data_IF_822991347414
#
_entry.id   IF_822991347414
#
_cell.length_a   1.000
_cell.length_b   1.000
_cell.length_c   1.000
_cell.angle_alpha   90.00
_cell.angle_beta   90.00
_cell.angle_gamma   90.00
#
_symmetry.space_group_name_H-M   'P 1'
#
loop_
_entity.id
_entity.type
_entity.pdbx_description
1 polymer ?
#
# COMPACT_ATOMS: atom_id res chain seq x y z
N UNK A 1 -6.84 -38.96 41.10
CA UNK A 1 -7.15 -37.25 40.68
C UNK A 1 -5.69 -36.56 40.00
N UNK A 2 -5.86 -36.08 39.07
CA UNK A 2 -5.08 -36.08 37.83
C UNK A 2 -4.69 -34.77 38.04
N UNK A 3 -3.49 -34.20 38.64
CA UNK A 3 -3.29 -33.07 38.78
C UNK A 3 -3.27 -32.33 37.48
N UNK A 4 -4.39 -31.29 37.28
CA UNK A 4 -4.36 -29.89 36.12
C UNK A 4 -2.83 -29.78 35.98
N UNK A 5 -2.59 -29.76 34.64
CA UNK A 5 -1.23 -29.61 34.10
C UNK A 5 -0.81 -27.90 34.63
N UNK A 6 0.19 -27.42 35.06
CA UNK A 6 0.70 -26.33 35.42
C UNK A 6 0.21 -24.74 34.72
N UNK A 7 -0.23 -25.03 33.49
CA UNK A 7 -0.73 -23.88 32.59
C UNK A 7 -1.91 -23.51 33.25
N UNK A 8 -2.75 -24.06 34.03
CA UNK A 8 -3.90 -23.07 34.67
C UNK A 8 -3.56 -22.20 36.09
N UNK A 9 -1.86 -22.43 36.25
CA UNK A 9 -1.72 -21.13 37.54
C UNK A 9 -1.05 -19.86 36.71
N UNK A 10 -1.39 -19.76 35.12
CA UNK A 10 -0.51 -18.57 34.62
C UNK A 10 -1.69 -17.42 34.68
N UNK A 11 -1.83 -16.31 35.04
CA UNK A 11 -3.05 -15.10 35.09
C UNK A 11 -3.01 -15.19 33.31
N UNK A 12 -4.61 -15.01 33.14
CA UNK A 12 -4.85 -15.08 31.89
C UNK A 12 -4.14 -14.01 30.97
N UNK A 13 -3.71 -13.05 31.12
CA UNK A 13 -2.93 -12.04 31.02
C UNK A 13 -1.82 -12.21 30.25
N UNK A 14 -0.88 -13.32 31.05
CA UNK A 14 0.46 -13.56 30.38
C UNK A 14 -0.10 -14.81 29.22
N UNK A 15 -1.04 -15.42 28.97
CA UNK A 15 -2.17 -16.12 28.46
C UNK A 15 -2.12 -15.24 27.08
N UNK A 16 -2.75 -13.66 27.17
CA UNK A 16 -3.30 -12.96 26.30
C UNK A 16 -1.82 -12.83 25.45
N UNK A 17 -0.72 -12.32 26.78
CA UNK A 17 0.87 -11.52 25.80
C UNK A 17 1.32 -12.67 25.15
N UNK A 18 1.41 -14.65 25.51
CA UNK A 18 1.80 -15.03 24.80
C UNK A 18 1.76 -15.10 23.63
N UNK A 19 -0.15 -15.31 23.43
CA UNK A 19 -0.48 -15.50 21.69
C UNK A 19 -0.21 -14.28 21.50
N UNK A 20 -0.59 -12.56 21.94
CA UNK A 20 -0.47 -11.58 21.06
C UNK A 20 1.30 -12.10 19.97
N UNK A 21 2.07 -12.74 20.69
CA UNK A 21 3.69 -12.48 19.90
C UNK A 21 2.85 -13.20 19.05
N UNK A 22 2.08 -14.26 18.48
CA UNK A 22 1.65 -14.57 17.32
C UNK A 22 0.53 -14.21 16.16
N UNK A 23 -0.24 -13.03 16.78
CA UNK A 23 -0.92 -12.38 15.89
C UNK A 23 -1.07 -12.77 14.43
N UNK A 24 0.71 -12.88 13.76
CA UNK A 24 0.65 -12.49 12.53
C UNK A 24 0.73 -14.19 12.30
N UNK A 25 1.06 -15.13 12.94
CA UNK A 25 0.77 -16.39 12.03
C UNK A 25 -0.37 -16.95 12.55
N UNK A 26 -1.58 -16.57 11.92
CA UNK A 26 -2.82 -17.47 11.93
C UNK A 26 -2.73 -19.30 11.92
N UNK A 27 -2.07 -20.03 11.46
CA UNK A 27 -2.03 -21.37 11.27
C UNK A 27 -1.44 -21.64 12.67
N UNK A 28 -0.19 -21.15 13.32
CA UNK A 28 -0.20 -21.10 15.04
C UNK A 28 -1.29 -20.91 15.73
N UNK A 29 -1.73 -20.12 15.75
CA UNK A 29 -2.92 -19.67 16.19
C UNK A 29 -4.29 -20.31 16.00
N UNK A 30 -4.33 -21.40 15.23
CA UNK A 30 -5.26 -22.03 14.89
C UNK A 30 -5.45 -23.69 15.65
N UNK A 31 -3.49 -23.44 15.62
CA UNK A 31 -3.26 -25.20 16.41
C UNK A 31 -3.56 -24.35 18.01
N UNK A 32 -2.65 -23.16 18.59
CA UNK A 32 -3.39 -22.75 19.81
C UNK A 32 -4.92 -22.90 20.38
N UNK A 33 -5.77 -22.22 19.55
CA UNK A 33 -7.09 -22.62 19.62
C UNK A 33 -7.78 -23.93 20.00
N UNK A 34 -6.79 -24.82 19.21
CA UNK A 34 -7.38 -26.21 19.34
C UNK A 34 -6.78 -27.02 20.83
N UNK A 35 -5.57 -26.83 20.53
CA UNK A 35 -5.31 -27.05 21.65
C UNK A 35 -5.30 -26.79 23.40
N UNK A 36 -6.04 -26.18 23.62
CA UNK A 36 -5.93 -24.95 24.64
C UNK A 36 -7.32 -24.46 24.81
N UNK A 37 -8.65 -24.46 25.65
CA UNK A 37 -9.28 -23.32 25.52
C UNK A 37 -9.53 -22.44 26.16
N UNK A 38 -8.47 -21.93 27.07
CA UNK A 38 -8.24 -21.04 27.50
C UNK A 38 -7.53 -19.72 26.87
N UNK A 39 -6.89 -20.31 25.15
CA UNK A 39 -6.56 -19.55 24.19
C UNK A 39 -7.66 -19.01 23.28
N UNK A 40 -8.30 -19.96 23.19
CA UNK A 40 -10.09 -19.99 22.53
C UNK A 40 -10.41 -18.62 21.87
N UNK A 41 -10.60 -17.35 23.11
CA UNK A 41 -11.22 -16.44 22.76
C UNK A 41 -9.95 -15.59 22.57
N UNK A 42 -9.20 -15.33 22.82
CA UNK A 42 -7.58 -14.65 22.19
C UNK A 42 -7.49 -14.98 20.53
N UNK A 43 -7.11 -16.69 20.52
CA UNK A 43 -6.94 -16.78 19.10
C UNK A 43 -8.04 -16.70 18.47
N UNK A 44 -9.08 -16.45 19.00
CA UNK A 44 -10.27 -16.41 17.66
C UNK A 44 -9.93 -14.36 17.32
N UNK A 45 -10.32 -13.98 18.74
CA UNK A 45 -10.01 -12.38 17.99
C UNK A 45 -9.28 -11.93 17.46
N UNK A 46 -7.68 -12.34 17.29
CA UNK A 46 -6.74 -12.40 16.25
C UNK A 46 -7.19 -13.04 14.59
N UNK A 47 -7.54 -14.44 14.95
CA UNK A 47 -8.08 -15.00 13.81
C UNK A 47 -8.70 -13.91 12.78
N UNK A 48 -10.02 -13.72 13.48
CA UNK A 48 -10.60 -12.96 12.72
C UNK A 48 -10.98 -11.33 12.56
N UNK A 49 -9.33 -10.71 13.52
CA UNK A 49 -9.51 -9.26 13.47
C UNK A 49 -9.20 -8.96 11.83
N UNK A 50 -8.63 -9.58 10.98
CA UNK A 50 -8.31 -9.64 9.64
C UNK A 50 -8.64 -10.82 8.75
N UNK A 51 -9.62 -10.43 8.27
CA UNK A 51 -10.36 -11.10 7.52
C UNK A 51 -10.55 -10.55 6.07
N UNK A 52 -10.35 -11.86 5.14
CA UNK A 52 -10.33 -11.88 3.79
C UNK A 52 -11.69 -12.66 3.34
N UNK A 53 -12.43 -11.85 2.98
CA UNK A 53 -13.22 -13.00 1.88
C UNK A 53 -13.59 -13.53 0.86
N UNK A 54 -13.00 -14.39 0.13
CA UNK A 54 -13.01 -14.96 -1.45
C UNK A 54 -14.21 -15.34 -2.27
N UNK A 55 -14.70 -14.78 -3.33
CA UNK A 55 -15.75 -15.99 -4.21
C UNK A 55 -15.45 -16.48 -4.99
N UNK A 56 -14.24 -17.18 -4.44
CA UNK A 56 -13.76 -18.29 -5.34
C UNK A 56 -13.61 -19.30 -5.08
N UNK A 57 -14.39 -20.61 -5.56
CA UNK A 57 -14.45 -21.43 -4.65
C UNK A 57 -13.17 -22.69 -4.91
N UNK A 58 -12.47 -22.25 -5.81
CA UNK A 58 -11.58 -23.69 -6.18
C UNK A 58 -10.19 -23.13 -5.49
N UNK A 59 -9.94 -22.14 -5.18
CA UNK A 59 -8.30 -21.70 -4.62
C UNK A 59 -8.70 -20.50 -3.34
N UNK A 60 -9.15 -21.00 -2.50
CA UNK A 60 -9.01 -20.69 -1.06
C UNK A 60 -7.47 -20.15 -0.39
N UNK A 61 -6.77 -20.75 -1.00
CA UNK A 61 -5.46 -21.15 0.03
C UNK A 61 -4.45 -20.52 -1.68
N UNK A 62 -4.70 -20.52 -3.07
CA UNK A 62 -3.83 -20.22 -3.66
C UNK A 62 -2.88 -18.90 -3.59
N UNK A 63 -1.96 -18.95 -2.79
CA UNK A 63 -0.52 -17.76 -2.20
C UNK A 63 -0.78 -16.83 -2.98
N UNK A 64 -1.56 -15.86 -2.57
CA UNK A 64 -1.77 -14.27 -1.96
C UNK A 64 -0.93 -13.92 -0.75
N UNK A 65 0.29 -13.11 -1.66
CA UNK A 65 1.64 -12.77 -0.70
C UNK A 65 1.57 -12.39 0.92
N UNK A 66 0.00 -11.89 1.25
CA UNK A 66 -0.68 -11.34 2.46
C UNK A 66 -0.58 -12.75 3.56
N UNK A 67 0.17 -13.38 3.87
CA UNK A 67 0.63 -14.62 5.03
C UNK A 67 -0.59 -14.14 6.13
N UNK A 68 -0.88 -13.01 6.37
CA UNK A 68 -1.73 -12.82 7.63
C UNK A 68 -2.92 -12.57 7.50
N UNK A 69 -3.62 -12.83 6.59
CA UNK A 69 -5.07 -12.60 6.05
C UNK A 69 -5.72 -13.74 6.24
N UNK A 70 -6.45 -14.37 7.13
CA UNK A 70 -7.19 -15.48 6.91
C UNK A 70 -8.65 -15.54 5.96
N UNK A 71 -8.43 -16.30 4.98
CA UNK A 71 -9.35 -16.35 3.93
C UNK A 71 -10.56 -17.54 4.25
N UNK A 72 -11.81 -16.94 3.90
CA UNK A 72 -12.81 -17.69 4.09
C UNK A 72 -14.06 -17.44 3.35
N UNK A 73 -14.59 -18.55 2.66
CA UNK A 73 -15.81 -18.14 2.12
C UNK A 73 -16.63 -17.83 2.57
N UNK A 74 -17.56 -16.79 1.80
CA UNK A 74 -18.27 -16.65 2.50
C UNK A 74 -20.02 -17.26 3.54
N UNK A 75 -20.10 -17.80 2.15
CA UNK A 75 -21.55 -18.98 2.53
C UNK A 75 -20.95 -19.87 4.02
N UNK A 76 -19.74 -20.03 4.16
CA UNK A 76 -18.90 -20.45 5.55
C UNK A 76 -19.07 -19.20 6.42
N UNK A 77 -18.58 -17.94 6.35
CA UNK A 77 -18.39 -16.76 7.10
C UNK A 77 -19.88 -16.32 8.20
N UNK A 78 -20.96 -16.66 6.76
CA UNK A 78 -22.04 -16.47 7.13
C UNK A 78 -22.88 -17.61 8.53
N UNK A 79 -22.42 -18.32 7.93
CA UNK A 79 -22.99 -20.35 9.04
C UNK A 79 -21.91 -19.59 10.40
N UNK A 80 -20.61 -19.19 10.22
CA UNK A 80 -19.92 -19.35 11.82
C UNK A 80 -20.96 -17.85 12.34
N UNK A 81 -20.77 -16.98 11.59
CA UNK A 81 -21.48 -15.74 12.28
C UNK A 81 -23.16 -15.91 13.06
N UNK A 82 -23.58 -16.85 12.26
CA UNK A 82 -25.13 -17.52 12.81
C UNK A 82 -24.80 -18.18 14.07
N UNK A 83 -23.88 -18.82 14.32
CA UNK A 83 -24.07 -19.98 15.27
C UNK A 83 -22.71 -19.20 16.56
N UNK A 84 -21.88 -18.21 16.11
CA UNK A 84 -21.36 -17.46 17.16
C UNK A 84 -21.27 -16.17 16.40
N UNK A 85 -22.73 -15.58 17.52
CA UNK A 85 -22.40 -14.15 16.39
C UNK A 85 -21.41 -13.27 17.32
N UNK A 86 -20.99 -13.67 18.11
CA UNK A 86 -19.72 -12.42 19.14
C UNK A 86 -18.48 -12.27 18.14
N UNK A 87 -18.05 -13.27 17.10
CA UNK A 87 -17.13 -13.68 16.05
C UNK A 87 -17.17 -12.30 15.14
N UNK A 88 -18.51 -11.67 14.95
CA UNK A 88 -18.92 -10.35 14.18
C UNK A 88 -18.09 -9.18 14.72
N UNK A 89 -18.22 -9.04 16.03
CA UNK A 89 -17.47 -8.21 17.02
C UNK A 89 -15.54 -8.08 16.75
N UNK A 90 -14.96 -9.04 16.64
CA UNK A 90 -13.82 -9.59 16.50
C UNK A 90 -13.48 -8.69 15.03
N UNK A 91 -14.19 -8.96 13.77
CA UNK A 91 -13.58 -8.34 12.24
C UNK A 91 -14.01 -6.81 12.21
N UNK A 92 -12.64 -6.68 12.38
CA UNK A 92 -12.28 -4.79 12.42
C UNK A 92 -11.56 -4.71 10.90
N UNK A 93 -10.91 -5.44 9.81
CA UNK A 93 -10.76 -5.41 8.66
C UNK A 93 -10.66 -6.49 8.09
N UNK A 94 -12.06 -6.40 6.94
CA UNK A 94 -12.21 -7.00 6.04
C UNK A 94 -11.99 -6.41 4.57
N UNK A 95 -11.33 -7.82 3.74
CA UNK A 95 -11.06 -7.37 2.80
C UNK A 95 -12.14 -8.15 1.79
N UNK A 96 -13.28 -7.89 1.12
CA UNK A 96 -13.95 -8.79 0.09
C UNK A 96 -13.10 -8.96 -1.53
N UNK A 97 -12.31 -9.93 -1.67
CA UNK A 97 -11.66 -10.16 -2.86
C UNK A 97 -12.17 -11.12 -4.08
N UNK A 98 -12.26 -10.16 -4.67
CA UNK A 98 -12.00 -11.30 -6.40
C UNK A 98 -10.81 -12.00 -6.66
N UNK A 99 -11.39 -13.57 -6.64
CA UNK A 99 -9.57 -13.87 -7.74
C UNK A 99 -9.83 -13.23 -8.85
N UNK A 100 -8.80 -13.11 -9.26
CA UNK A 100 -7.81 -12.29 -10.75
C UNK A 100 -8.00 -13.62 -11.53
N UNK A 101 -8.97 -14.23 -11.94
CA UNK A 101 -8.91 -15.53 -13.05
C UNK A 101 -7.90 -14.65 -14.72
N UNK A 102 -7.28 -15.46 -14.74
CA UNK A 102 -6.20 -15.39 -15.74
C UNK A 102 -6.86 -15.29 -16.60
N UNK A 103 -7.56 -15.50 -17.19
CA UNK A 103 -9.04 -15.10 -18.49
C UNK A 103 -10.03 -14.97 -17.96
N UNK A 104 -10.71 -13.39 -17.52
CA UNK A 104 -12.21 -13.32 -17.32
C UNK A 104 -12.85 -13.92 -18.11
N UNK A 105 -13.42 -15.46 -17.98
CA UNK A 105 -14.68 -16.40 -18.37
C UNK A 105 -16.00 -15.53 -18.52
N UNK A 106 -16.22 -15.10 -19.74
CA UNK A 106 -17.69 -14.36 -20.19
C UNK A 106 -18.40 -15.22 -19.23
N UNK A 107 -19.29 -14.32 -18.86
CA UNK A 107 -20.18 -14.90 -17.88
C UNK A 107 -21.18 -15.96 -18.48
N UNK A 108 -21.50 -15.86 -20.21
CA UNK A 108 -22.10 -17.08 -20.87
C UNK A 108 -21.56 -17.65 -20.73
N UNK A 109 -20.37 -18.61 -19.97
CA UNK A 109 -19.67 -19.40 -19.90
C UNK A 109 -19.86 -20.07 -18.93
N UNK A 110 -20.09 -19.25 -17.97
CA UNK A 110 -20.49 -19.99 -16.40
C UNK A 110 -22.14 -20.97 -16.78
N UNK A 111 -21.80 -22.09 -16.04
CA UNK A 111 -22.81 -22.88 -15.75
C UNK A 111 -24.13 -22.38 -15.49
N UNK A 112 -25.09 -22.79 -15.10
CA UNK A 112 -26.56 -22.01 -14.40
C UNK A 112 -25.72 -22.41 -12.82
N UNK A 113 -25.39 -23.57 -12.31
CA UNK A 113 -24.70 -23.79 -10.87
C UNK A 113 -23.94 -22.42 -10.00
N UNK A 114 -22.92 -22.36 -11.32
CA UNK A 114 -21.94 -21.60 -10.88
C UNK A 114 -22.44 -20.50 -10.97
N UNK A 115 -23.51 -19.73 -11.53
CA UNK A 115 -23.83 -18.46 -11.21
C UNK A 115 -24.91 -18.05 -10.23
N UNK A 116 -25.47 -19.40 -9.70
CA UNK A 116 -26.04 -19.53 -8.42
C UNK A 116 -25.51 -19.25 -7.05
N UNK A 117 -24.14 -20.06 -7.86
CA UNK A 117 -23.40 -20.23 -6.30
C UNK A 117 -22.78 -18.75 -6.13
N UNK A 118 -22.24 -18.15 -7.50
CA UNK A 118 -21.90 -16.80 -7.46
C UNK A 118 -22.68 -16.02 -6.46
N UNK A 119 -23.67 -15.54 -6.57
CA UNK A 119 -24.98 -14.99 -6.53
C UNK A 119 -25.27 -15.29 -4.83
N UNK A 120 -25.17 -16.85 -4.52
CA UNK A 120 -25.17 -16.52 -2.88
C UNK A 120 -24.15 -16.22 -2.01
N UNK A 121 -22.70 -16.80 -2.91
CA UNK A 121 -21.91 -16.24 -2.10
C UNK A 121 -21.94 -14.61 -1.85
N UNK A 122 -22.22 -13.71 -2.80
CA UNK A 122 -22.37 -12.46 -2.74
C UNK A 122 -23.52 -11.85 -1.95
N UNK A 123 -24.78 -12.40 -2.00
CA UNK A 123 -25.52 -12.26 -0.98
C UNK A 123 -24.92 -12.93 0.56
N UNK A 124 -24.20 -13.93 0.48
CA UNK A 124 -23.67 -14.33 1.99
C UNK A 124 -22.99 -12.79 2.33
N UNK A 125 -21.83 -12.53 1.97
CA UNK A 125 -21.14 -10.87 2.33
C UNK A 125 -21.85 -10.40 2.62
N UNK A 126 -23.18 -9.50 1.48
CA UNK A 126 -24.28 -8.88 2.00
C UNK A 126 -24.90 -8.92 3.36
N UNK A 127 -25.15 -10.10 4.03
CA UNK A 127 -25.85 -10.97 5.02
C UNK A 127 -24.72 -10.57 6.32
N UNK A 128 -23.44 -10.73 6.10
CA UNK A 128 -22.14 -11.01 7.10
C UNK A 128 -22.23 -9.21 7.63
N UNK A 129 -21.95 -8.46 6.04
CA UNK A 129 -21.87 -6.99 6.63
C UNK A 129 -22.54 -6.24 7.45
N UNK A 130 -23.68 -6.58 7.14
CA UNK A 130 -25.02 -5.84 8.23
C UNK A 130 -24.59 -6.18 9.96
N UNK A 131 -23.67 -7.37 10.24
CA UNK A 131 -23.20 -7.66 11.50
C UNK A 131 -22.02 -7.35 12.15
N UNK A 132 -20.88 -6.73 11.13
CA UNK A 132 -19.88 -6.05 11.53
C UNK A 132 -19.68 -4.64 12.13
N UNK A 133 -20.32 -4.58 13.14
CA UNK A 133 -20.43 -3.03 14.26
C UNK A 133 -18.81 -2.67 14.07
N UNK A 134 -18.32 -3.22 14.28
CA UNK A 134 -16.86 -2.92 14.99
C UNK A 134 -15.96 -2.97 13.34
N UNK A 135 -16.53 -2.91 12.28
CA UNK A 135 -15.49 -3.14 11.07
C UNK A 135 -14.94 -1.54 10.96
N UNK A 136 -13.58 -1.33 10.87
CA UNK A 136 -12.71 -0.15 11.28
C UNK A 136 -12.07 -0.40 9.15
N UNK A 137 -11.90 -0.97 8.59
CA UNK A 137 -11.53 -1.06 7.40
C UNK A 137 -12.12 -1.75 6.62
N UNK A 138 -12.35 -1.29 5.31
CA UNK A 138 -12.89 -2.18 3.94
C UNK A 138 -12.31 -2.01 3.06
N UNK A 139 -11.83 -3.37 2.98
CA UNK A 139 -11.47 -3.13 0.88
C UNK A 139 -12.35 -3.96 0.59
N UNK A 140 -12.23 -3.68 -0.88
CA UNK A 140 -12.95 -3.98 -2.12
C UNK A 140 -12.31 -4.42 -3.09
N UNK A 141 -11.95 -5.30 -3.87
CA UNK A 141 -10.59 -6.07 -4.91
C UNK A 141 -11.62 -7.01 -5.77
N UNK A 142 -12.25 -5.79 -6.82
CA UNK A 142 -12.94 -6.45 -8.23
C UNK A 142 -12.42 -7.12 -8.44
N UNK A 143 -11.03 -7.77 -8.71
CA UNK A 143 -10.05 -8.34 -9.68
C UNK A 143 -10.09 -7.16 -11.25
N UNK A 144 -9.52 -7.71 -12.22
CA UNK A 144 -8.85 -7.32 -13.61
C UNK A 144 -10.20 -7.42 -14.44
N UNK A 145 -11.57 -7.22 -14.17
CA UNK A 145 -13.11 -6.55 -14.62
C UNK A 145 -13.70 -7.30 -14.78
N UNK A 146 -13.62 -8.69 -13.62
CA UNK A 146 -14.84 -8.95 -12.97
C UNK A 146 -15.94 -8.04 -12.02
N UNK A 147 -16.92 -7.56 -12.10
CA UNK A 147 -17.68 -6.61 -11.32
C UNK A 147 -18.61 -7.25 -10.47
N UNK A 148 -17.70 -7.96 -9.15
CA UNK A 148 -18.40 -7.34 -8.05
C UNK A 148 -19.32 -6.63 -8.03
N UNK A 149 -19.24 -5.90 -8.35
CA UNK A 149 -20.45 -4.77 -8.70
C UNK A 149 -21.56 -5.22 -9.86
N UNK A 150 -21.70 -6.15 -10.32
CA UNK A 150 -23.11 -6.87 -10.93
C UNK A 150 -24.07 -6.95 -10.10
N UNK A 151 -23.97 -7.56 -9.22
CA UNK A 151 -24.77 -7.88 -7.61
C UNK A 151 -25.12 -6.63 -7.07
N UNK A 152 -26.54 -5.66 -7.49
CA UNK A 152 -27.19 -4.57 -6.91
C UNK A 152 -27.27 -4.86 -5.00
N UNK A 153 -27.08 -6.41 -4.64
CA UNK A 153 -27.46 -6.67 -3.75
C UNK A 153 -26.17 -6.33 -2.45
N UNK A 154 -25.21 -6.63 -3.17
CA UNK A 154 -24.16 -6.80 -2.29
C UNK A 154 -23.22 -5.30 -2.57
N UNK A 155 -23.95 -4.78 -3.41
CA UNK A 155 -23.39 -2.82 -3.48
C UNK A 155 -24.22 -2.26 -2.69
N UNK A 156 -25.35 -2.46 -2.36
CA UNK A 156 -26.20 -1.89 -1.38
C UNK A 156 -25.40 -2.36 -0.46
N UNK A 157 -25.38 -3.63 0.50
CA UNK A 157 -24.81 -4.11 1.38
C UNK A 157 -23.52 -3.44 1.67
N UNK A 158 -22.60 -3.47 0.67
CA UNK A 158 -21.62 -2.33 0.71
C UNK A 158 -21.71 -1.39 1.35
N UNK A 159 -22.43 -0.09 0.66
CA UNK A 159 -22.87 0.95 0.55
C UNK A 159 -23.66 1.17 2.19
N UNK A 160 -24.55 0.51 2.29
CA UNK A 160 -25.10 0.38 3.89
C UNK A 160 -24.08 0.45 4.93
N UNK A 161 -23.23 -0.68 5.07
CA UNK A 161 -21.83 -0.97 5.69
C UNK A 161 -21.00 0.01 5.89
N UNK A 162 -20.52 1.00 4.44
CA UNK A 162 -19.73 2.24 4.87
C UNK A 162 -21.05 3.52 5.55
N UNK A 163 -22.02 3.36 5.52
CA UNK A 163 -23.16 4.55 6.17
C UNK A 163 -23.28 4.06 7.82
N UNK A 164 -23.17 2.79 8.22
CA UNK A 164 -23.84 2.14 9.20
C UNK A 164 -22.05 2.48 10.62
N UNK A 165 -21.55 1.59 9.38
CA UNK A 165 -20.30 1.35 10.49
C UNK A 165 -19.19 2.93 10.83
N UNK A 166 -17.60 2.36 11.63
CA UNK A 166 -17.13 3.30 12.17
C UNK A 166 -15.74 3.31 10.98
N UNK A 167 -15.84 2.73 10.30
CA UNK A 167 -14.89 2.75 8.88
C UNK A 167 -14.13 4.14 9.20
N UNK A 168 -12.74 4.06 9.18
CA UNK A 168 -11.32 4.69 9.28
C UNK A 168 -10.87 4.64 8.09
N UNK A 169 -11.22 3.55 6.83
CA UNK A 169 -10.40 2.98 6.20
C UNK A 169 -11.06 2.53 4.69
N UNK A 170 -10.99 2.79 3.45
CA UNK A 170 -11.28 2.47 2.66
C UNK A 170 -10.66 1.77 1.69
N UNK A 171 -10.44 1.12 1.33
CA UNK A 171 -9.63 0.48 0.01
C UNK A 171 -10.52 -0.47 -1.21
N UNK A 172 -10.07 0.64 -2.03
CA UNK A 172 -11.19 0.08 -3.79
C UNK A 172 -10.86 0.77 -4.33
N UNK A 173 -10.64 -0.23 -5.94
CA UNK A 173 -10.16 0.17 -6.72
C UNK A 173 -11.54 1.24 -7.96
N UNK A 174 -12.71 1.41 -7.13
CA UNK A 174 -13.51 1.23 -8.35
C UNK A 174 -15.18 1.69 -7.37
N UNK A 175 -14.85 2.19 -6.69
CA UNK A 175 -15.87 3.11 -5.54
C UNK A 175 -16.42 4.89 -6.42
N UNK A 176 -17.93 4.87 -5.79
CA UNK A 176 -18.82 5.58 -6.75
C UNK A 176 -18.81 6.95 -6.04
N UNK A 177 -18.32 8.08 -6.55
CA UNK A 177 -19.35 9.34 -5.51
C UNK A 177 -20.16 9.84 -4.63
N UNK A 178 -20.99 8.56 -4.52
CA UNK A 178 -21.87 8.81 -3.68
C UNK A 178 -21.65 8.18 -2.66
N UNK A 179 -20.79 7.81 -1.99
CA UNK A 179 -20.13 7.22 -0.61
C UNK A 179 -19.89 8.53 -0.26
N UNK A 180 -18.58 8.87 -0.57
CA UNK A 180 -17.90 10.07 -0.55
C UNK A 180 -18.88 11.33 -0.05
N UNK A 181 -20.13 11.43 -0.52
CA UNK A 181 -21.00 12.62 -0.24
C UNK A 181 -21.41 12.50 1.21
N UNK A 182 -21.56 10.80 1.78
CA UNK A 182 -22.49 10.71 2.79
C UNK A 182 -21.59 10.67 4.36
N UNK A 183 -20.42 11.08 4.30
CA UNK A 183 -19.46 10.36 5.23
C UNK A 183 -18.56 12.06 5.41
N UNK A 184 -18.68 12.37 6.82
CA UNK A 184 -17.88 13.57 6.99
C UNK A 184 -16.50 13.38 7.94
N UNK A 185 -16.51 11.93 8.32
CA UNK A 185 -15.47 11.64 8.86
C UNK A 185 -14.31 10.59 8.69
N UNK A 186 -14.20 10.47 7.64
CA UNK A 186 -12.91 9.40 7.03
C UNK A 186 -11.80 9.49 7.20
N UNK A 187 -11.02 9.42 8.00
CA UNK A 187 -10.04 9.77 8.22
C UNK A 187 -8.53 8.89 7.44
N UNK A 188 -9.18 7.97 6.87
CA UNK A 188 -8.08 7.31 5.92
C UNK A 188 -8.87 6.37 4.64
N UNK A 189 -8.35 7.34 3.44
CA UNK A 189 -9.27 6.69 1.92
C UNK A 189 -7.92 5.86 1.50
N UNK A 190 -8.10 4.90 0.83
CA UNK A 190 -7.02 3.95 -0.02
C UNK A 190 -7.55 3.87 -1.25
N UNK A 191 -7.43 4.16 -2.60
CA UNK A 191 -7.94 4.10 -4.11
C UNK A 191 -6.74 3.06 -4.72
N UNK A 192 -7.11 2.36 -5.77
CA UNK A 192 -6.66 2.15 -7.07
C UNK A 192 -7.43 2.90 -8.32
N UNK A 193 -6.94 3.22 -8.55
CA UNK A 193 -7.11 3.35 -10.20
C UNK A 193 -6.48 2.37 -11.47
N UNK A 194 -7.37 1.64 -11.95
CA UNK A 194 -6.98 0.60 -12.78
C UNK A 194 -7.56 0.68 -13.70
N UNK A 195 -7.31 -0.16 -15.21
CA UNK A 195 -6.92 0.18 -16.48
C UNK A 195 -8.45 0.31 -17.08
N UNK A 196 -9.57 -0.14 -16.37
CA UNK A 196 -10.91 -0.06 -17.02
C UNK A 196 -11.62 1.05 -16.36
N UNK A 197 -10.78 2.46 -16.20
CA UNK A 197 -11.51 3.46 -16.17
C UNK A 197 -12.60 3.53 -14.86
N UNK A 198 -12.75 4.90 -14.47
CA UNK A 198 -14.07 4.88 -13.66
C UNK A 198 -15.39 4.75 -14.22
N UNK A 199 -16.59 4.05 -14.07
CA UNK A 199 -17.20 3.59 -14.60
C UNK A 199 -17.93 5.23 -14.16
N UNK A 200 -18.00 5.80 -15.24
CA UNK A 200 -18.93 6.56 -15.56
C UNK A 200 -20.09 6.75 -15.79
N UNK A 201 -21.11 6.76 -15.62
CA UNK A 201 -22.78 6.36 -15.81
C UNK A 201 -22.29 6.84 -16.93
N UNK A 202 -22.56 6.43 -18.13
CA UNK A 202 -23.15 6.58 -19.73
C UNK A 202 -23.57 7.61 -19.35
N UNK A 203 -23.42 9.30 -20.40
CA UNK A 203 -24.10 10.14 -19.86
C UNK A 203 -25.61 10.44 -20.42
N UNK A 204 -26.19 9.67 -20.73
CA UNK A 204 -27.54 9.51 -21.28
C UNK A 204 -29.11 9.52 -20.82
N UNK A 205 -28.66 9.32 -19.05
CA UNK A 205 -29.69 9.96 -18.56
C UNK A 205 -29.83 11.32 -17.60
N UNK A 206 -30.57 12.19 -18.39
CA UNK A 206 -30.94 13.72 -18.25
C UNK A 206 -30.72 14.41 -16.69
N UNK A 207 -29.77 14.92 -16.19
CA UNK A 207 -29.87 16.35 -15.30
C UNK A 207 -30.95 15.75 -13.95
N UNK A 208 -30.58 15.39 -13.45
CA UNK A 208 -30.46 15.27 -11.65
C UNK A 208 -29.65 16.19 -11.04
N UNK A 209 -30.04 17.66 -11.19
CA UNK A 209 -29.64 18.13 -10.17
C UNK A 209 -29.50 18.05 -8.89
N UNK A 210 -28.35 17.17 -8.55
CA UNK A 210 -28.05 16.80 -7.13
C UNK A 210 -27.20 17.97 -6.62
N UNK A 211 -27.69 18.25 -5.52
CA UNK A 211 -27.03 19.52 -4.70
C UNK A 211 -25.60 19.19 -4.60
N UNK A 212 -24.71 20.18 -4.59
CA UNK A 212 -22.89 19.84 -4.40
C UNK A 212 -22.96 19.22 -3.20
N UNK A 213 -21.63 17.80 -3.51
CA UNK A 213 -21.99 16.80 -2.69
C UNK A 213 -20.95 17.95 -1.11
N UNK A 214 -21.57 17.36 -0.16
CA UNK A 214 -20.23 17.68 0.77
C UNK A 214 -19.20 17.02 0.77
N UNK A 215 -17.77 17.76 0.96
CA UNK A 215 -16.60 17.46 0.68
C UNK A 215 -16.26 16.00 2.02
N UNK A 216 -16.27 15.04 1.90
CA UNK A 216 -15.11 14.27 2.64
C UNK A 216 -13.58 14.91 3.16
N UNK A 217 -13.73 15.62 4.88
CA UNK A 217 -11.76 15.39 5.08
C UNK A 217 -11.41 14.52 5.22
N UNK A 218 -9.77 14.22 4.54
CA UNK A 218 -9.34 13.15 5.02
C UNK A 218 -7.86 13.43 5.28
N UNK A 219 -7.50 12.63 6.37
CA UNK A 219 -5.60 12.74 6.58
C UNK A 219 -5.01 12.28 6.04
N UNK A 220 -5.17 10.57 5.79
CA UNK A 220 -4.31 9.85 4.99
C UNK A 220 -5.22 9.69 3.63
N UNK A 221 -4.39 9.52 2.31
CA UNK A 221 -4.88 8.92 0.77
C UNK A 221 -4.11 8.33 0.56
N UNK A 222 -4.50 7.48 0.25
CA UNK A 222 -3.60 6.61 -0.65
C UNK A 222 -3.86 6.09 -2.34
N UNK A 223 -3.34 6.23 -3.55
CA UNK A 223 -3.93 6.33 -4.73
C UNK A 223 -2.84 5.82 -5.37
N UNK A 224 -2.86 4.52 -5.73
CA UNK A 224 -2.31 3.09 -6.56
C UNK A 224 -2.77 3.70 -7.90
N UNK A 225 -2.10 4.08 -9.33
CA UNK A 225 -2.43 4.02 -10.06
C UNK A 225 -1.62 2.81 -11.61
N UNK A 226 -2.47 2.65 -12.13
CA UNK A 226 -1.97 0.98 -13.06
C UNK A 226 -1.68 1.97 -14.25
N UNK A 227 -1.59 1.29 -15.66
CA UNK A 227 -0.77 1.75 -16.55
C UNK A 227 -1.55 2.75 -17.55
N UNK A 228 -2.61 2.95 -17.73
CA UNK A 228 -3.64 3.86 -18.04
C UNK A 228 -3.51 5.32 -18.45
N UNK A 229 -3.44 5.60 -19.76
CA UNK A 229 -3.24 7.11 -20.35
C UNK A 229 -4.62 7.95 -19.54
N UNK A 230 -5.61 7.27 -19.89
CA UNK A 230 -6.99 8.35 -20.15
C UNK A 230 -7.46 8.72 -18.49
N UNK A 231 -6.85 8.17 -17.68
CA UNK A 231 -7.80 8.18 -16.48
C UNK A 231 -7.56 9.66 -15.50
N UNK A 232 -6.45 10.31 -16.18
CA UNK A 232 -6.05 11.57 -15.24
C UNK A 232 -6.72 12.72 -15.01
N UNK A 233 -7.75 13.20 -15.97
CA UNK A 233 -8.64 14.09 -16.07
C UNK A 233 -9.73 13.69 -14.90
N UNK A 234 -10.55 12.46 -14.60
CA UNK A 234 -10.86 12.01 -14.45
C UNK A 234 -11.01 12.24 -12.66
N UNK A 235 -9.59 11.54 -12.50
CA UNK A 235 -8.81 11.41 -11.20
C UNK A 235 -9.22 12.99 -10.41
N UNK A 236 -8.85 13.60 -11.72
CA UNK A 236 -8.51 15.66 -10.73
C UNK A 236 -10.08 15.79 -10.24
N UNK A 237 -10.48 15.60 -11.26
CA UNK A 237 -11.86 16.10 -10.96
C UNK A 237 -12.91 15.64 -9.89
N UNK A 238 -12.49 13.95 -9.90
CA UNK A 238 -13.23 13.53 -8.52
C UNK A 238 -12.87 13.61 -7.85
N UNK A 239 -11.25 14.13 -7.08
CA UNK A 239 -10.37 14.20 -6.23
C UNK A 239 -11.42 16.16 -5.62
N UNK A 240 -10.92 17.02 -6.91
CA UNK A 240 -11.67 17.92 -6.47
C UNK A 240 -13.28 18.33 -5.46
N UNK A 241 -14.11 17.22 -6.47
CA UNK A 241 -15.57 17.46 -5.87
C UNK A 241 -16.02 16.25 -5.10
N UNK A 242 -14.93 15.48 -4.92
CA UNK A 242 -15.48 14.25 -3.43
C UNK A 242 -15.25 14.94 -2.43
N UNK A 243 -13.58 14.79 -2.48
CA UNK A 243 -12.69 14.81 -0.87
C UNK A 243 -12.53 16.56 -0.70
N UNK A 244 -12.26 16.12 0.28
CA UNK A 244 -11.83 18.05 0.98
C UNK A 244 -9.83 17.39 1.67
N UNK A 245 -8.94 17.59 0.49
CA UNK A 245 -7.71 17.31 0.69
C UNK A 245 -7.09 18.45 1.34
N UNK A 246 -7.93 19.84 1.82
CA UNK A 246 -6.83 20.53 2.36
C UNK A 246 -6.42 20.78 3.84
N UNK A 247 -6.96 19.53 4.50
CA UNK A 247 -6.05 18.47 6.02
C UNK A 247 -5.35 17.67 5.69
N UNK A 248 -4.88 17.55 4.20
CA UNK A 248 -4.36 15.88 4.09
C UNK A 248 -3.33 15.68 4.62
N UNK A 249 -2.72 15.01 5.92
CA UNK A 249 -1.87 15.50 6.50
C UNK A 249 -0.38 13.86 6.07
N UNK A 250 -1.50 12.94 5.17
CA UNK A 250 -0.16 12.11 4.67
C UNK A 250 -1.00 11.46 3.47
N UNK A 251 -0.29 11.28 2.19
CA UNK A 251 -0.20 11.11 1.18
C UNK A 251 0.78 10.02 0.66
N UNK A 252 -0.07 8.55 0.47
CA UNK A 252 0.65 7.81 -0.09
C UNK A 252 0.33 7.39 -1.33
N UNK A 253 1.73 7.32 -2.30
CA UNK A 253 1.28 7.10 -3.89
C UNK A 253 1.68 6.04 -4.07
N UNK A 254 1.16 4.83 -4.83
CA UNK A 254 1.72 3.37 -5.14
C UNK A 254 1.66 4.15 -6.71
N UNK A 255 2.63 3.66 -7.26
CA UNK A 255 2.82 3.48 -8.95
C UNK A 255 3.11 2.71 -9.82
N UNK A 256 2.78 2.13 -10.81
CA UNK A 256 2.89 0.78 -11.56
C UNK A 256 3.72 1.70 -13.27
N UNK A 257 3.99 2.73 -12.97
CA UNK A 257 4.14 3.50 -14.22
C UNK A 257 4.75 4.81 -13.78
N UNK A 258 5.69 5.00 -14.91
CA UNK A 258 6.27 6.53 -13.86
C UNK A 258 5.62 7.83 -15.27
N UNK A 259 4.79 7.09 -16.42
CA UNK A 259 4.35 8.09 -17.69
C UNK A 259 3.24 9.36 -17.14
N UNK A 260 2.19 9.09 -16.11
CA UNK A 260 1.01 9.15 -15.98
C UNK A 260 0.88 10.10 -14.68
N UNK A 261 1.98 10.30 -13.56
CA UNK A 261 1.24 11.14 -12.30
C UNK A 261 1.47 12.38 -12.31
N UNK A 262 2.00 13.20 -13.58
CA UNK A 262 2.08 14.74 -13.58
C UNK A 262 1.08 15.80 -12.97
N UNK A 263 0.10 15.58 -13.85
CA UNK A 263 -1.11 16.38 -13.33
C UNK A 263 -1.92 16.09 -12.35
N UNK A 264 -2.38 15.24 -11.56
CA UNK A 264 -3.71 15.21 -10.96
C UNK A 264 -2.85 14.95 -9.81
N UNK A 265 -1.43 14.22 -9.23
CA UNK A 265 -0.51 14.45 -8.32
C UNK A 265 -0.37 15.66 -7.63
N UNK A 266 -0.04 16.45 -8.87
CA UNK A 266 0.66 17.93 -9.20
C UNK A 266 -0.69 18.54 -8.35
N UNK A 267 -1.92 18.26 -8.79
CA UNK A 267 -3.04 19.27 -8.39
C UNK A 267 -3.52 18.42 -6.95
N UNK A 268 -3.26 17.37 -6.67
CA UNK A 268 -3.14 16.79 -4.92
C UNK A 268 -2.57 17.92 -4.28
N UNK A 269 -0.59 17.69 -4.81
CA UNK A 269 -0.21 18.60 -3.83
C UNK A 269 -0.32 20.36 -3.53
N UNK A 270 -0.76 20.66 -4.93
CA UNK A 270 -1.10 22.38 -4.73
C UNK A 270 -2.43 22.44 -3.37
N UNK A 271 -3.48 21.39 -3.74
CA UNK A 271 -4.35 21.48 -2.63
C UNK A 271 -3.54 21.56 -1.51
N UNK A 272 -3.36 20.46 -1.23
CA UNK A 272 -2.33 20.20 0.27
C UNK A 272 -1.24 20.51 0.85
N UNK A 273 -0.96 21.11 -0.11
CA UNK A 273 0.56 21.66 0.27
C UNK A 273 0.97 22.02 1.58
N UNK A 274 -0.44 22.95 2.08
CA UNK A 274 0.15 23.40 3.59
C UNK A 274 0.41 22.39 5.02
N UNK A 275 -0.73 21.17 4.63
CA UNK A 275 -1.02 20.35 5.41
C UNK A 275 -0.55 19.11 5.90
N UNK A 276 -0.11 19.37 4.20
CA UNK A 276 0.88 17.86 4.10
C UNK A 276 2.29 17.36 4.45
N UNK A 277 2.42 16.72 5.65
CA UNK A 277 3.50 16.57 6.63
C UNK A 277 4.22 15.05 6.04
N UNK A 278 3.44 13.71 5.77
CA UNK A 278 4.06 12.88 5.21
C UNK A 278 3.84 12.26 3.72
N UNK A 279 4.96 12.24 3.01
CA UNK A 279 4.25 11.60 1.89
C UNK A 279 5.49 10.41 1.27
N UNK A 280 4.35 9.48 1.24
CA UNK A 280 4.89 7.52 0.95
C UNK A 280 4.68 7.78 -0.25
N UNK A 281 6.05 7.36 -0.96
CA UNK A 281 5.95 7.59 -2.66
C UNK A 281 6.46 5.72 -3.16
N UNK A 282 5.95 4.76 -2.99
CA UNK A 282 5.90 3.25 -3.71
C UNK A 282 5.68 3.39 -4.59
N UNK A 283 7.05 2.35 -5.33
CA UNK A 283 7.05 1.89 -7.34
C UNK A 283 6.69 0.57 -7.12
N UNK A 284 5.70 -0.04 -7.88
CA UNK A 284 5.71 -1.34 -7.63
C UNK A 284 5.66 -1.74 -9.57
N UNK A 285 6.91 -2.32 -10.09
CA UNK A 285 6.48 -2.72 -11.45
C UNK A 285 6.28 -4.20 -11.34
N UNK A 286 4.83 -4.25 -12.07
CA UNK A 286 4.34 -6.12 -12.36
C UNK A 286 4.61 -6.06 -13.63
N UNK A 287 5.82 -6.62 -14.33
CA UNK A 287 5.67 -6.91 -15.83
C UNK A 287 6.76 -7.83 -16.19
N UNK A 288 6.48 -9.15 -17.14
CA UNK A 288 7.09 -9.68 -17.49
C UNK A 288 7.26 -10.28 -18.85
N UNK A 289 6.25 -9.04 -19.34
CA UNK A 289 6.21 -8.66 -20.97
C UNK A 289 7.79 -7.60 -21.85
N UNK A 290 8.29 -8.48 -22.75
CA UNK A 290 9.23 -7.94 -24.05
C UNK A 290 9.21 -6.59 -23.65
N UNK A 291 10.66 -6.01 -23.75
CA UNK A 291 11.34 -5.03 -23.38
C UNK A 291 10.62 -4.38 -24.67
N UNK A 292 9.47 -2.98 -24.90
CA UNK A 292 9.51 -2.27 -25.72
C UNK A 292 10.17 -1.22 -25.43
N UNK A 293 11.13 -0.76 -26.43
CA UNK A 293 12.32 0.11 -26.30
C UNK A 293 12.11 1.56 -25.48
N UNK A 294 12.44 0.80 -24.67
CA UNK A 294 12.38 1.75 -23.21
C UNK A 294 13.43 2.88 -22.95
N UNK A 295 13.93 3.23 -24.13
CA UNK A 295 15.22 4.10 -24.38
C UNK A 295 13.90 5.60 -24.91
N UNK A 296 12.80 5.58 -25.69
CA UNK A 296 11.95 6.85 -26.41
C UNK A 296 11.42 6.96 -24.88
N UNK A 297 10.41 5.60 -23.99
CA UNK A 297 9.63 5.89 -23.22
C UNK A 297 10.41 6.62 -21.77
N UNK A 298 11.32 6.18 -21.96
CA UNK A 298 11.96 6.91 -20.51
C UNK A 298 12.94 8.09 -20.55
N UNK A 299 13.39 8.89 -21.63
CA UNK A 299 13.25 9.73 -21.81
C UNK A 299 12.06 10.80 -22.32
N UNK A 300 11.02 10.77 -22.68
CA UNK A 300 9.46 10.95 -22.72
C UNK A 300 9.44 11.32 -21.32
N UNK A 301 9.50 10.41 -20.23
CA UNK A 301 8.59 10.25 -19.21
C UNK A 301 9.21 11.04 -18.21
N UNK A 302 11.02 11.07 -17.59
CA UNK A 302 11.54 11.57 -17.20
C UNK A 302 11.43 13.18 -16.65
N UNK A 303 12.01 13.30 -18.20
CA UNK A 303 11.84 15.19 -18.65
C UNK A 303 10.57 15.37 -18.56
N UNK A 304 9.37 14.62 -18.43
CA UNK A 304 7.67 15.10 -18.58
C UNK A 304 7.22 15.21 -16.74
N UNK A 305 7.99 14.12 -16.48
CA UNK A 305 7.39 14.08 -14.71
C UNK A 305 8.10 15.09 -14.44
N UNK A 306 9.56 15.38 -14.41
CA UNK A 306 10.27 16.33 -13.81
C UNK A 306 11.29 16.80 -14.91
N UNK A 307 10.48 17.67 -15.79
CA UNK A 307 11.51 18.47 -16.72
C UNK A 307 11.94 19.39 -15.66
N UNK A 308 13.85 19.65 -15.87
CA UNK A 308 14.44 20.07 -14.95
C UNK A 308 14.31 21.79 -14.83
N UNK A 309 12.95 21.90 -15.57
CA UNK A 309 12.09 23.50 -15.16
C UNK A 309 11.14 23.50 -15.22
N UNK A 310 10.20 22.72 -14.94
CA UNK A 310 8.40 22.62 -14.29
C UNK A 310 8.05 22.08 -13.30
N UNK A 311 8.88 21.42 -12.65
CA UNK A 311 8.68 20.83 -11.23
C UNK A 311 9.47 21.42 -10.18
N UNK A 312 9.20 22.90 -10.04
CA UNK A 312 9.78 23.72 -8.80
C UNK A 312 8.73 23.64 -7.90
N UNK A 313 9.26 22.53 -6.58
CA UNK A 313 8.45 22.44 -5.48
C UNK A 313 8.78 23.77 -4.72
N UNK A 314 9.60 24.91 -5.40
CA UNK A 314 10.08 26.31 -4.84
C UNK A 314 8.61 26.77 -4.54
N UNK A 315 7.70 26.67 -5.07
CA UNK A 315 6.15 27.42 -5.18
C UNK A 315 5.58 27.09 -4.52
N UNK A 316 5.68 25.83 -3.61
CA UNK A 316 4.80 25.44 -2.43
C UNK A 316 5.29 25.38 -1.52
N UNK A 317 4.35 26.17 -0.17
CA UNK A 317 4.92 25.97 1.07
C UNK A 317 4.44 24.85 1.81
N UNK A 318 5.22 24.00 1.58
CA UNK A 318 5.17 22.54 2.17
C UNK A 318 5.42 22.55 3.29
N UNK A 319 4.60 22.08 4.39
CA UNK A 319 5.10 21.54 5.91
C UNK A 319 5.69 19.78 5.96
N UNK A 320 5.93 19.46 5.25
CA UNK A 320 6.87 17.99 4.90
C UNK A 320 7.35 17.64 5.53
N UNK A 321 7.23 17.16 6.97
CA UNK A 321 8.23 16.53 7.73
C UNK A 321 8.79 14.95 6.86
N UNK A 322 7.96 14.16 6.48
CA UNK A 322 8.45 13.08 6.53
C UNK A 322 8.08 12.39 4.98
N UNK A 323 9.10 12.29 4.43
CA UNK A 323 9.74 11.87 2.74
C UNK A 323 10.14 10.49 2.78
N UNK A 324 8.92 9.65 2.64
CA UNK A 324 9.39 7.83 2.32
C UNK A 324 9.53 7.56 1.09
N UNK A 325 10.25 7.44 0.23
CA UNK A 325 10.19 6.78 -1.22
C UNK A 325 11.23 4.91 -1.05
N UNK A 326 9.42 4.45 -1.38
CA UNK A 326 10.10 2.68 -1.26
C UNK A 326 10.13 2.31 -2.73
N UNK A 327 10.46 1.18 -2.57
CA UNK A 327 10.97 0.32 -3.68
C UNK A 327 11.05 0.98 -5.50
N UNK A 328 12.27 1.70 -5.22
CA UNK A 328 11.96 2.87 -6.00
C UNK A 328 12.93 1.56 -7.78
N UNK A 329 13.08 0.52 -7.30
CA UNK A 329 13.79 -0.10 -8.08
C UNK A 329 13.01 -1.79 -8.47
N UNK A 330 12.57 -2.07 -9.40
CA UNK A 330 11.68 -3.55 -9.53
C UNK A 330 12.02 -4.10 -10.71
N UNK A 331 12.84 -3.80 -11.59
CA UNK A 331 12.84 -3.62 -13.13
C UNK A 331 14.30 -4.15 -13.55
N UNK A 332 14.15 -5.24 -14.53
CA UNK A 332 15.20 -6.00 -15.23
C UNK A 332 15.50 -4.99 -16.66
N UNK A 333 15.51 -3.62 -15.82
CA UNK A 333 16.57 -2.46 -16.73
C UNK A 333 17.90 -2.52 -17.10
N UNK A 334 17.88 -2.41 -18.43
CA UNK A 334 19.22 -2.40 -18.50
C UNK A 334 19.93 -0.97 -17.90
N UNK A 335 21.74 -0.68 -17.57
CA UNK A 335 21.91 -0.28 -16.41
C UNK A 335 21.29 1.43 -17.01
N UNK A 336 21.11 2.09 -18.05
CA UNK A 336 20.80 3.20 -18.01
C UNK A 336 19.37 3.80 -17.77
N UNK A 337 18.53 2.99 -17.32
CA UNK A 337 16.93 3.16 -17.37
C UNK A 337 16.84 3.35 -15.41
N UNK A 338 17.43 2.31 -14.59
CA UNK A 338 18.08 2.70 -13.37
C UNK A 338 18.66 4.14 -12.80
N UNK A 339 19.65 4.39 -13.73
CA UNK A 339 20.50 5.90 -13.57
C UNK A 339 19.47 6.99 -13.88
N UNK A 340 18.11 6.78 -14.80
CA UNK A 340 17.78 7.40 -14.96
C UNK A 340 16.39 7.73 -13.85
N UNK A 341 16.10 7.20 -13.65
CA UNK A 341 15.20 6.95 -12.33
C UNK A 341 15.51 7.41 -11.02
N UNK A 342 16.57 7.15 -10.70
CA UNK A 342 17.69 7.81 -9.63
C UNK A 342 18.40 9.18 -10.04
N UNK A 343 18.35 9.68 -11.22
CA UNK A 343 19.16 10.83 -11.24
C UNK A 343 17.49 11.71 -11.02
N UNK A 344 16.30 10.93 -11.10
CA UNK A 344 14.69 12.06 -11.54
C UNK A 344 14.62 12.05 -9.76
N UNK A 345 14.96 11.12 -9.21
CA UNK A 345 14.92 11.13 -7.72
C UNK A 345 16.25 11.88 -7.16
N UNK A 346 16.99 12.29 -7.34
CA UNK A 346 18.06 13.62 -7.17
C UNK A 346 17.79 13.99 -7.28
N UNK A 347 16.99 14.56 -8.51
CA UNK A 347 16.23 15.92 -8.77
C UNK A 347 14.93 16.19 -8.06
N UNK A 348 13.92 15.59 -7.92
CA UNK A 348 12.96 15.78 -6.69
C UNK A 348 13.85 16.18 -5.59
N UNK A 349 14.66 15.39 -4.81
CA UNK A 349 15.35 15.54 -4.04
C UNK A 349 15.81 17.66 -4.26
N UNK A 350 16.46 17.58 -5.37
CA UNK A 350 17.18 18.81 -5.51
C UNK A 350 16.46 20.15 -5.88
N UNK A 351 15.07 19.72 -6.11
CA UNK A 351 13.67 20.53 -6.54
C UNK A 351 12.65 21.06 -5.11
N UNK A 352 13.01 20.25 -3.79
CA UNK A 352 12.26 20.14 -2.65
C UNK A 352 12.67 21.56 -2.32
N UNK A 353 11.99 22.47 -1.15
CA UNK A 353 12.67 23.56 -0.38
C UNK A 353 13.75 23.65 0.20
N UNK A 354 14.59 24.44 0.33
CA UNK A 354 15.82 24.48 0.83
C UNK A 354 15.68 25.30 2.12
N UNK A 355 16.87 25.06 3.11
CA UNK A 355 17.28 26.41 4.01
C UNK A 355 15.72 26.27 5.14
N UNK A 356 15.50 27.12 5.93
CA UNK A 356 14.31 27.17 6.61
C UNK A 356 13.16 27.14 6.21
N UNK A 357 12.52 27.33 4.91
CA UNK A 357 11.59 26.81 4.08
C UNK A 357 11.87 25.16 4.21
N UNK A 358 12.43 24.33 4.38
CA UNK A 358 12.98 22.66 4.56
C UNK A 358 12.09 22.30 5.69
N UNK A 359 10.88 22.31 6.00
CA UNK A 359 10.66 21.24 7.20
C UNK A 359 10.96 19.03 7.24
N UNK A 360 11.73 19.24 6.39
CA UNK A 360 12.10 17.79 6.54
C UNK A 360 12.52 17.44 7.59
N UNK A 361 12.49 16.63 8.47
CA UNK A 361 12.86 15.99 9.26
C UNK A 361 13.56 14.45 9.37
N UNK A 362 12.59 13.59 8.73
CA UNK A 362 12.84 12.09 8.02
C UNK A 362 12.84 11.91 6.40
N UNK A 363 13.94 11.16 5.94
CA UNK A 363 13.86 11.18 4.36
C UNK A 363 14.49 9.55 4.67
N UNK A 364 13.48 8.63 4.41
CA UNK A 364 13.90 7.39 4.44
C UNK A 364 13.91 6.92 2.28
N UNK A 365 14.87 6.46 1.83
CA UNK A 365 15.04 5.99 0.61
C UNK A 365 15.41 4.17 0.38
N UNK A 366 14.94 3.91 -0.40
CA UNK A 366 14.38 2.13 -0.28
C UNK A 366 14.58 1.73 -1.94
N UNK A 367 15.56 1.05 -2.04
CA UNK A 367 16.21 1.03 -3.29
C UNK A 367 16.34 -0.32 -3.75
N UNK A 368 15.60 -0.80 -4.23
CA UNK A 368 15.90 -2.40 -4.87
C UNK A 368 16.41 -2.83 -5.78
N UNK A 369 17.48 -3.69 -5.69
CA UNK A 369 18.55 -4.18 -7.08
C UNK A 369 18.43 -5.10 -7.63
N UNK A 370 17.54 -6.04 -6.86
CA UNK A 370 16.87 -7.61 -7.30
C UNK A 370 17.33 -7.44 -8.94
N UNK A 371 17.01 -7.12 -9.43
CA UNK A 371 16.67 -7.19 -10.83
C UNK A 371 17.81 -6.52 -11.65
N UNK A 372 18.31 -5.34 -10.95
CA UNK A 372 19.28 -5.14 -11.67
C UNK A 372 20.67 -5.74 -12.40
N UNK A 373 20.66 -5.55 -13.82
CA UNK A 373 21.45 -6.48 -14.61
C UNK A 373 22.47 -5.15 -14.98
N UNK A 374 23.16 -5.07 -13.97
CA UNK A 374 24.25 -3.83 -13.95
C UNK A 374 26.10 -4.93 -14.07
N UNK A 375 26.08 -4.67 -15.72
CA UNK A 375 27.41 -4.86 -15.98
C UNK A 375 28.15 -3.75 -15.27
N UNK A 376 28.19 -2.65 -15.02
CA UNK A 376 29.12 -1.52 -14.39
C UNK A 376 28.75 -1.17 -12.84
N UNK A 377 29.98 -1.18 -12.49
CA UNK A 377 29.34 -1.26 -10.86
C UNK A 377 29.20 0.40 -10.25
N UNK A 378 30.19 1.31 -11.15
CA UNK A 378 30.31 2.36 -10.95
C UNK A 378 28.98 3.33 -11.04
N UNK A 379 27.93 3.15 -11.86
CA UNK A 379 26.92 3.89 -11.86
C UNK A 379 26.55 4.39 -10.87
N UNK A 380 25.82 2.52 -9.55
CA UNK A 380 25.65 2.79 -8.56
C UNK A 380 25.77 3.57 -7.75
N UNK A 381 27.16 3.30 -7.14
CA UNK A 381 28.12 4.21 -6.21
C UNK A 381 28.14 5.54 -6.38
N UNK A 382 28.11 5.83 -7.73
CA UNK A 382 27.87 7.31 -8.28
C UNK A 382 26.70 7.99 -7.63
N UNK A 383 25.19 7.41 -8.01
CA UNK A 383 24.35 7.46 -7.27
C UNK A 383 23.79 7.78 -6.05
N UNK A 384 24.52 6.79 -5.23
CA UNK A 384 24.30 6.70 -3.87
C UNK A 384 25.34 7.88 -3.64
N UNK A 385 26.10 8.17 -4.19
CA UNK A 385 27.24 9.40 -3.60
C UNK A 385 26.04 10.66 -3.96
N UNK A 386 25.60 10.54 -5.09
CA UNK A 386 24.77 11.77 -5.00
C UNK A 386 23.80 12.12 -4.04
N UNK A 387 22.79 10.85 -4.47
CA UNK A 387 21.94 11.06 -2.93
C UNK A 387 22.43 11.40 -1.75
N UNK A 388 23.82 10.73 -1.06
CA UNK A 388 24.13 11.03 -0.18
C UNK A 388 24.57 12.86 0.17
N UNK A 389 25.15 13.11 -1.43
CA UNK A 389 25.95 14.77 -1.26
C UNK A 389 24.17 15.26 -0.37
N UNK A 390 23.64 15.30 -1.67
CA UNK A 390 22.16 16.19 -1.50
C UNK A 390 21.44 16.01 -0.56
N UNK A 391 21.34 14.63 0.43
CA UNK A 391 20.45 14.50 1.79
C UNK A 391 21.41 14.68 2.68
N UNK A 392 22.77 15.24 2.70
CA UNK A 392 23.24 15.16 3.60
C UNK A 392 24.08 16.68 4.35
N UNK A 393 23.19 17.32 3.11
CA UNK A 393 23.44 18.85 3.06
C UNK A 393 22.82 19.71 4.45
N UNK A 394 23.52 19.94 5.10
CA UNK A 394 22.75 20.62 6.30
C UNK A 394 22.19 22.32 5.95
N UNK A 395 22.63 22.84 4.87
CA UNK A 395 22.45 24.08 4.27
C UNK A 395 20.38 23.80 3.60
N UNK A 396 20.88 22.61 2.72
CA UNK A 396 19.46 22.33 2.34
C UNK A 396 18.41 21.74 3.23
N UNK A 397 18.89 20.76 3.97
CA UNK A 397 18.04 20.35 4.83
C UNK A 397 18.30 20.35 6.64
N UNK A 398 17.92 21.40 6.99
CA UNK A 398 18.59 22.06 8.27
C UNK A 398 18.05 20.97 9.41
N UNK A 399 17.15 20.72 8.89
CA UNK A 399 15.88 20.44 10.14
C UNK A 399 16.09 18.70 10.20
N UNK A 400 16.31 18.21 9.17
CA UNK A 400 16.95 16.45 9.04
C UNK A 400 17.58 16.15 9.66
N UNK A 401 16.86 14.80 10.61
CA UNK A 401 17.54 14.07 11.63
C UNK A 401 17.59 12.92 11.72
N UNK A 402 16.58 12.20 10.45
CA UNK A 402 16.63 10.99 10.40
C UNK A 402 16.81 10.48 8.90
N UNK A 403 17.92 10.01 8.41
CA UNK A 403 17.95 9.50 7.16
C UNK A 403 18.04 8.03 6.88
N UNK A 404 17.27 7.63 6.49
CA UNK A 404 17.54 5.87 6.20
C UNK A 404 17.51 5.53 4.93
N UNK A 405 18.72 4.80 5.03
CA UNK A 405 18.87 4.25 3.43
C UNK A 405 18.88 2.65 3.50
N UNK A 406 18.09 2.14 2.67
CA UNK A 406 17.61 1.00 2.45
C UNK A 406 18.26 0.55 0.72
N UNK A 407 19.36 -0.33 0.55
CA UNK A 407 18.95 -1.28 -0.27
C UNK A 407 19.49 -2.83 -0.43
N UNK A 408 18.21 -3.34 -1.46
CA UNK A 408 17.68 -4.55 -0.96
C UNK A 408 18.58 -5.18 -2.67
N UNK A 409 18.91 -6.60 -2.34
CA UNK A 409 19.95 -7.32 -3.20
C UNK A 409 19.35 -9.05 -2.93
N UNK A 410 18.41 -9.48 -4.72
CA UNK A 410 17.94 -10.70 -4.63
C UNK A 410 18.72 -11.91 -5.24
N UNK A 411 19.77 -11.25 -6.35
CA UNK A 411 20.80 -11.89 -7.31
C UNK A 411 21.96 -11.45 -7.26
N UNK A 412 22.34 -11.39 -5.94
CA UNK A 412 24.13 -10.83 -5.97
C UNK A 412 24.96 -12.32 -6.59
N UNK A 413 24.04 -13.39 -5.99
CA UNK A 413 25.02 -14.14 -6.07
C UNK A 413 25.47 -15.33 -8.03
N UNK A 414 24.49 -14.88 -8.27
CA UNK A 414 23.94 -15.27 -9.88
C UNK A 414 25.62 -14.83 -11.19
N UNK A 415 25.18 -13.38 -10.26
CA UNK A 415 25.96 -12.66 -11.54
C UNK A 415 27.38 -11.85 -11.13
N UNK A 416 27.84 -11.98 -9.63
CA UNK A 416 28.44 -11.65 -9.33
C UNK A 416 29.80 -11.83 -8.36
N UNK A 417 31.29 -12.11 -8.59
CA UNK A 417 32.14 -12.82 -8.05
C UNK A 417 31.50 -12.22 -6.98
N UNK A 418 32.84 -12.90 -5.54
CA UNK A 418 32.62 -12.48 -4.42
C UNK A 418 33.66 -11.14 -3.88
N UNK A 419 34.53 -10.61 -5.46
CA UNK A 419 35.59 -9.75 -5.18
C UNK A 419 34.38 -8.46 -5.50
N UNK A 420 33.11 -8.45 -6.48
CA UNK A 420 32.46 -7.37 -6.89
C UNK A 420 31.90 -7.30 -5.38
N UNK A 421 30.78 -7.92 -4.83
CA UNK A 421 30.53 -7.85 -3.28
C UNK A 421 31.18 -7.31 -2.00
N UNK A 422 32.52 -7.87 -2.13
CA UNK A 422 33.43 -7.42 -1.60
C UNK A 422 33.42 -5.52 -1.88
N UNK A 423 33.76 -5.34 -3.45
CA UNK A 423 34.04 -4.33 -4.21
C UNK A 423 33.08 -2.81 -3.74
N UNK A 424 31.94 -3.44 -3.63
CA UNK A 424 30.69 -2.99 -3.09
C UNK A 424 30.48 -2.26 -1.78
N UNK A 425 30.67 -3.42 -0.55
CA UNK A 425 30.61 -3.04 0.42
C UNK A 425 31.48 -2.23 0.65
N UNK A 426 32.98 -2.01 0.46
CA UNK A 426 33.92 -1.14 0.87
C UNK A 426 33.74 0.38 0.05
N UNK A 427 33.12 0.44 -0.93
CA UNK A 427 32.64 1.83 -1.35
C UNK A 427 31.43 2.36 -0.88
N UNK A 428 30.53 1.24 -0.52
CA UNK A 428 29.29 2.15 0.07
C UNK A 428 29.63 2.51 1.46
N UNK A 429 30.75 1.97 2.49
CA UNK A 429 31.44 2.12 3.45
C UNK A 429 32.05 2.96 3.10
N UNK A 430 32.93 3.75 1.97
CA UNK A 430 33.29 5.03 2.14
C UNK A 430 32.59 6.39 2.05
N UNK A 431 31.58 6.08 1.12
CA UNK A 431 30.21 6.80 0.64
C UNK A 431 30.04 7.23 2.44
N UNK A 432 29.51 6.42 3.32
CA UNK A 432 28.85 6.63 3.89
C UNK A 432 30.37 6.52 5.33
N UNK A 433 31.11 6.41 5.48
CA UNK A 433 32.26 6.89 6.05
C UNK A 433 32.14 8.39 6.43
N UNK A 434 32.37 9.04 4.91
CA UNK A 434 32.59 10.96 4.80
C UNK A 434 31.48 11.12 6.17
N UNK A 435 31.97 12.27 6.40
CA UNK A 435 31.45 13.29 7.52
C UNK A 435 30.24 13.81 7.75
N UNK A 436 29.62 13.22 8.84
CA UNK A 436 27.85 13.59 9.16
C UNK A 436 27.56 14.53 9.68
N UNK A 437 27.12 15.24 9.77
CA UNK A 437 25.97 16.72 10.85
C UNK A 437 26.09 15.97 11.81
N UNK A 438 26.47 16.38 12.83
CA UNK A 438 26.48 15.77 14.57
C UNK A 438 25.40 14.96 15.14
N UNK A 439 24.41 16.15 14.41
CA UNK A 439 23.03 15.81 14.79
C UNK A 439 21.92 14.95 13.85
N UNK A 440 22.45 14.29 13.08
CA UNK A 440 21.48 13.45 11.75
C UNK A 440 22.02 12.22 12.03
N UNK A 441 20.82 11.39 12.14
CA UNK A 441 21.08 10.14 12.67
C UNK A 441 20.81 9.26 11.17
N UNK A 442 21.85 8.87 10.69
CA UNK A 442 21.71 7.93 9.51
C UNK A 442 21.73 6.56 9.59
N UNK A 443 20.87 5.63 9.45
CA UNK A 443 20.78 4.17 8.98
C UNK A 443 21.27 3.88 7.61
N UNK A 444 21.80 3.28 7.65
CA UNK A 444 22.39 2.16 5.85
C UNK A 444 21.87 1.02 7.08
N UNK A 445 20.78 0.32 5.26
CA UNK A 445 21.06 -0.92 5.51
C UNK A 445 20.94 -1.62 4.38
N UNK A 446 21.93 -2.61 4.16
CA UNK A 446 22.04 -3.56 2.73
C UNK A 446 21.64 -4.81 3.11
N UNK A 447 20.42 -5.25 2.57
CA UNK A 447 19.19 -6.31 3.04
C UNK A 447 19.07 -7.13 2.07
N UNK A 448 19.66 -8.35 1.97
CA UNK A 448 19.33 -9.86 0.73
C UNK A 448 17.30 -9.35 0.84
N UNK A 449 16.85 -9.71 -0.34
CA UNK A 449 15.70 -9.54 -0.41
C UNK A 449 14.93 -10.23 -0.51
N UNK A 450 15.32 -12.03 0.26
CA UNK A 450 14.67 -12.63 0.62
C UNK A 450 14.27 -12.60 1.94
N UNK A 451 15.26 -11.40 2.79
CA UNK A 451 14.70 -11.14 4.07
C UNK A 451 13.54 -9.88 3.91
N UNK A 452 13.67 -8.85 3.17
CA UNK A 452 13.37 -8.04 2.68
C UNK A 452 11.86 -8.04 3.03
N UNK A 453 11.55 -9.13 1.84
CA UNK A 453 9.40 -9.60 1.78
C UNK A 453 8.80 -9.62 3.05
N UNK A 454 8.92 -9.59 4.17
CA UNK A 454 8.84 -9.63 5.31
C UNK A 454 8.66 -8.62 6.30
N UNK A 455 9.59 -7.38 5.79
CA UNK A 455 9.74 -6.18 6.33
C UNK A 455 9.06 -4.92 5.75
N UNK A 456 8.65 -5.25 4.68
CA UNK A 456 7.59 -4.11 3.61
C UNK A 456 6.06 -4.29 3.91
N UNK A 457 5.50 -5.38 4.69
CA UNK A 457 4.41 -5.42 4.98
C UNK A 457 4.49 -4.74 6.82
N UNK A 458 4.95 -4.14 6.77
CA UNK A 458 5.12 -3.41 8.35
C UNK A 458 4.94 -1.72 8.23
N UNK A 459 4.76 -1.60 6.70
CA UNK A 459 5.00 -0.28 6.85
C UNK A 459 3.58 0.66 6.56
N UNK A 460 2.18 -0.34 6.38
CA UNK A 460 0.84 -0.02 6.76
C UNK A 460 1.10 0.73 8.26
N UNK A 461 -0.01 1.79 7.82
CA UNK A 461 -0.28 2.65 9.58
C UNK A 461 -1.69 2.07 9.72
N UNK A 462 -1.29 0.79 10.66
CA UNK A 462 -1.73 0.08 11.62
C UNK A 462 -1.84 1.07 12.54
N UNK A 463 -2.68 1.78 13.47
CA UNK A 463 -2.18 2.39 14.57
C UNK A 463 -2.12 1.41 15.61
N UNK A 464 -0.50 0.89 15.57
CA UNK A 464 -0.47 0.06 17.11
C UNK A 464 0.99 -0.73 16.60
N UNK A 465 1.75 -0.21 15.82
CA UNK A 465 3.04 -1.06 16.05
C UNK A 465 4.37 -0.17 15.72
N UNK A 466 5.11 -0.28 17.02
CA UNK A 466 6.56 -0.16 17.15
C UNK A 466 7.05 -1.54 17.80
N UNK A 467 7.46 -1.80 17.15
CA UNK A 467 8.44 -3.56 17.21
C UNK A 467 9.36 -3.82 16.25
N UNK A 468 10.50 -3.63 15.68
CA UNK A 468 11.29 -4.49 14.71
C UNK A 468 12.56 -3.94 14.80
N UNK A 469 13.76 -5.21 14.90
CA UNK A 469 15.02 -5.33 15.28
C UNK A 469 15.90 -4.44 14.58
N UNK A 470 16.96 -3.88 15.02
CA UNK A 470 17.62 -2.91 14.46
C UNK A 470 18.76 -3.97 14.58
N UNK A 471 19.68 -3.67 13.34
CA UNK A 471 20.78 -4.48 13.53
C UNK A 471 21.53 -2.93 13.80
N UNK A 472 22.48 -2.93 14.64
CA UNK A 472 22.80 -1.85 15.05
C UNK A 472 24.46 -1.23 13.90
#
# INVERSE_FOLDING_TARGET
>A
MSRAPALQRLPPELHDKIIDYFADDVVFMRSCASACRVFLARCQFHIFYNLALTTDPEHPETKLPDAHLFFLNPVRFRSIIKDSPHIADYVHNLRIASVPQHEPRPESWLTHEEREARVERENSVAVCLDRLRNLRSLSVDSGNGSPIFGNPILWRAIQDAIMQSNLVCLDQSTMVETVFRQRAHLTCLSFTIDRHGFPISSAGSASQRFDPPRRCSVNFLRVRQSETTTADHHLDHFLQRAIDIKNLECLYIVSETCHHYTTAVKNLFQVCSGSLRRLIFEYEWFGTRKPILLESIIEHALISLFPARSWSFRHFEFSLENLHVLRVFHVRLGGDDAKIILNSFVGLLVSLPTGNASFLQELSVHVNYSHAKMSATEPVIQHWQCLWNVATNVERFPRLQKLVLKGYFSQLHEYHTPANVLHWKTHYMDIFAQPRPEKLKVTVEILKFDDAFNDASQFWPYPGFDNLIRLR
#
